data_IF_116992203245
#
_entry.id   IF_116992203245
#
_cell.length_a   1.000
_cell.length_b   1.000
_cell.length_c   1.000
_cell.angle_alpha   90.00
_cell.angle_beta   90.00
_cell.angle_gamma   90.00
#
_symmetry.space_group_name_H-M   'P 1'
#
loop_
_entity.id
_entity.type
_entity.pdbx_description
1 polymer ?
#
# COMPACT_ATOMS: atom_id res chain seq x y z
N UNK A 1 -9.86 2.23 3.10
CA UNK A 1 -8.99 2.89 3.56
C UNK A 1 -8.54 3.08 4.13
N UNK A 2 -6.84 3.57 4.50
CA UNK A 2 -6.41 3.41 6.09
C UNK A 2 -6.03 4.97 5.96
N UNK A 3 -5.76 5.28 7.44
CA UNK A 3 -5.51 6.45 8.07
C UNK A 3 -3.97 6.79 8.12
N UNK A 4 -3.90 8.09 8.01
CA UNK A 4 -2.04 8.44 8.26
C UNK A 4 -2.24 7.77 9.55
N UNK A 5 -2.76 8.24 11.03
CA UNK A 5 -2.15 7.85 12.17
C UNK A 5 -2.19 6.65 12.27
N UNK A 6 -3.12 5.38 11.64
CA UNK A 6 -2.61 4.44 11.80
C UNK A 6 -1.03 3.78 10.94
N UNK A 7 -0.96 4.18 10.27
CA UNK A 7 0.85 4.09 9.69
C UNK A 7 1.52 4.33 10.55
N UNK A 8 1.68 5.89 11.18
CA UNK A 8 2.40 6.44 11.74
C UNK A 8 2.46 6.47 12.93
N UNK A 9 1.46 5.21 13.88
CA UNK A 9 1.58 4.74 15.47
C UNK A 9 2.79 3.23 14.91
N UNK A 10 2.67 3.25 13.76
CA UNK A 10 3.95 1.28 13.67
C UNK A 10 3.22 0.46 13.89
N UNK A 11 1.55 0.45 14.06
CA UNK A 11 1.02 -0.53 14.55
C UNK A 11 0.09 -1.66 13.33
N UNK A 12 0.73 -1.30 11.76
CA UNK A 12 0.01 -2.28 10.87
C UNK A 12 1.15 -2.25 10.13
N UNK A 13 1.56 -3.60 9.92
CA UNK A 13 3.00 -4.36 9.33
C UNK A 13 2.39 -5.02 8.27
N UNK A 14 0.81 -4.98 8.22
CA UNK A 14 0.06 -6.05 6.82
C UNK A 14 -1.55 -5.24 6.77
N UNK A 15 -1.40 -4.34 5.93
CA UNK A 15 -3.05 -4.49 5.41
C UNK A 15 -3.67 -5.11 4.58
N UNK A 16 -5.38 -5.39 5.04
CA UNK A 16 -5.94 -6.56 4.00
C UNK A 16 -7.15 -5.60 3.67
N UNK A 17 -7.27 -5.87 2.01
CA UNK A 17 -8.61 -5.36 1.35
C UNK A 17 -8.65 -6.17 0.24
N UNK A 18 -10.20 -5.49 0.18
CA UNK A 18 -11.10 -6.70 -0.89
C UNK A 18 -11.79 -5.66 -2.00
N UNK A 19 -11.37 -5.77 -3.23
CA UNK A 19 -12.41 -5.40 -4.39
C UNK A 19 -13.61 -5.99 -4.97
N UNK A 20 -14.27 -5.35 -5.60
CA UNK A 20 -15.53 -5.94 -6.02
C UNK A 20 -15.30 -6.18 -7.97
N UNK A 21 -14.06 -6.16 -8.06
CA UNK A 21 -13.56 -6.56 -9.60
C UNK A 21 -12.05 -7.26 -9.52
N UNK A 22 -11.75 -7.78 -10.40
CA UNK A 22 -10.65 -8.42 -10.55
C UNK A 22 -9.27 -7.29 -10.61
N UNK A 23 -8.35 -7.44 -9.73
CA UNK A 23 -6.86 -7.67 -10.34
C UNK A 23 -5.71 -8.47 -10.47
N UNK A 24 -5.55 -8.63 -11.55
CA UNK A 24 -4.79 -9.96 -12.69
C UNK A 24 -3.36 -9.80 -12.23
N UNK A 25 -2.53 -8.66 -11.55
CA UNK A 25 -1.36 -8.41 -11.23
C UNK A 25 -1.25 -7.88 -10.31
N UNK A 26 0.00 -8.07 -9.50
CA UNK A 26 0.49 -7.30 -8.33
C UNK A 26 0.81 -5.98 -8.72
N UNK A 27 0.95 -5.56 -9.87
CA UNK A 27 1.05 -3.68 -10.53
C UNK A 27 -0.42 -3.37 -10.24
N UNK A 28 -1.21 -4.02 -10.49
CA UNK A 28 -2.81 -3.63 -10.77
C UNK A 28 -3.11 -3.31 -8.82
N UNK A 29 -2.94 -4.37 -8.25
CA UNK A 29 -2.97 -4.27 -6.25
C UNK A 29 -2.48 -2.88 -6.15
N UNK A 30 -0.86 -2.63 -6.38
CA UNK A 30 -0.34 -1.54 -6.29
C UNK A 30 -0.79 -0.14 -7.06
N UNK A 31 -1.36 -0.38 -7.96
CA UNK A 31 -1.92 1.00 -8.10
C UNK A 31 -3.35 1.43 -7.92
N UNK A 32 -4.41 0.40 -7.26
CA UNK A 32 -5.22 -0.02 -6.36
C UNK A 32 -4.79 0.67 -5.23
N UNK A 33 -4.28 -0.36 -4.58
CA UNK A 33 -4.14 0.60 -3.15
C UNK A 33 -3.29 2.02 -3.18
N UNK A 34 -2.59 2.45 -3.66
CA UNK A 34 -2.35 3.63 -3.73
C UNK A 34 -3.49 4.68 -4.33
N UNK A 35 -4.02 4.48 -5.55
CA UNK A 35 -5.22 5.38 -5.44
C UNK A 35 -6.29 5.17 -4.45
N UNK A 36 -6.89 4.00 -3.82
CA UNK A 36 -8.05 4.12 -3.10
C UNK A 36 -7.88 3.44 -1.29
N UNK A 37 -6.76 2.97 -1.27
CA UNK A 37 -6.42 2.53 0.54
C UNK A 37 -5.75 3.29 0.94
N UNK A 38 -4.06 3.81 0.35
CA UNK A 38 -3.54 4.95 0.70
C UNK A 38 -4.01 6.08 1.22
N UNK A 39 -4.24 6.67 2.53
CA UNK A 39 -4.35 8.59 2.84
C UNK A 39 -3.82 9.20 1.54
N UNK A 40 -4.48 9.92 1.12
CA UNK A 40 -3.95 11.38 1.00
C UNK A 40 -2.76 11.86 0.98
N UNK A 41 -1.63 12.80 0.63
CA UNK A 41 -0.82 13.70 0.74
C UNK A 41 -0.05 12.94 0.98
N UNK A 42 1.12 12.24 0.41
CA UNK A 42 2.50 11.19 0.01
C UNK A 42 2.67 11.66 -1.02
N UNK A 43 3.78 11.13 -1.31
CA UNK A 43 5.38 11.30 -2.23
C UNK A 43 6.12 10.22 -3.07
N UNK A 44 5.53 9.36 -3.85
CA UNK A 44 6.25 8.31 -4.54
C UNK A 44 7.72 8.62 -5.02
N UNK A 45 8.63 8.12 -4.24
CA UNK A 45 10.19 8.53 -3.99
C UNK A 45 10.77 7.25 -5.00
N UNK A 46 10.01 6.62 -5.11
CA UNK A 46 10.75 5.11 -5.96
C UNK A 46 9.61 4.09 -5.96
N UNK A 47 9.33 3.45 -7.41
CA UNK A 47 8.57 2.50 -7.15
C UNK A 47 9.37 1.59 -8.71
N UNK A 48 9.04 0.48 -8.31
CA UNK A 48 9.55 -1.08 -8.73
C UNK A 48 8.26 -1.92 -8.63
N UNK A 49 7.14 -1.62 -9.94
CA UNK A 49 6.01 -2.93 -10.59
C UNK A 49 5.43 -2.44 -8.68
N UNK A 50 5.50 -3.48 -7.61
CA UNK A 50 4.28 -3.41 -6.90
C UNK A 50 5.06 -3.27 -5.52
N UNK A 51 5.97 -3.11 -5.81
CA UNK A 51 6.72 -2.30 -4.07
C UNK A 51 7.17 -0.38 -4.75
N UNK A 52 7.18 0.13 -3.77
CA UNK A 52 7.17 1.67 -3.61
C UNK A 52 7.97 2.25 -2.62
N UNK A 53 8.58 3.14 -2.46
CA UNK A 53 8.99 4.17 -1.32
C UNK A 53 8.12 5.18 -1.30
N UNK A 54 7.29 5.66 -0.31
CA UNK A 54 6.51 6.83 -0.61
C UNK A 54 6.94 7.81 1.00
N UNK A 55 6.90 8.87 0.57
CA UNK A 55 7.16 9.82 1.57
C UNK A 55 6.00 10.51 2.04
N UNK A 56 5.54 10.34 3.35
CA UNK A 56 4.73 11.07 4.36
C UNK A 56 4.80 11.42 5.69
N UNK A 57 4.84 13.18 4.98
CA UNK A 57 5.28 14.27 6.36
C UNK A 57 6.49 14.02 6.59
N UNK A 58 7.77 13.67 5.84
CA UNK A 58 9.23 13.70 6.33
C UNK A 58 8.97 12.33 6.63
N UNK A 59 8.54 11.24 6.85
CA UNK A 59 8.31 9.56 6.91
C UNK A 59 8.71 9.16 5.93
N UNK A 60 9.70 8.26 5.83
CA UNK A 60 9.53 7.05 4.94
C UNK A 60 9.41 5.78 4.73
N UNK A 61 8.53 5.30 4.14
CA UNK A 61 7.52 4.13 4.03
C UNK A 61 8.47 3.30 2.93
N UNK A 62 8.51 1.89 3.11
CA UNK A 62 8.01 0.99 2.03
C UNK A 62 6.90 0.16 1.80
N UNK A 63 6.49 -0.14 0.69
CA UNK A 63 5.01 -0.55 0.79
C UNK A 63 5.11 -1.96 -0.37
N UNK A 64 4.13 -3.08 -0.06
CA UNK A 64 4.56 -3.89 -1.40
C UNK A 64 3.73 -3.96 -1.04
N UNK A 65 2.44 -4.21 -2.03
CA UNK A 65 0.78 -4.81 -2.43
C UNK A 65 1.03 -5.49 -3.32
N UNK A 66 0.14 -7.02 -3.27
CA UNK A 66 0.07 -8.28 -3.88
C UNK A 66 -1.65 -8.80 -3.22
N UNK A 67 -2.23 -9.07 -4.31
CA UNK A 67 -3.08 -10.50 -4.49
C UNK A 67 -2.96 -11.34 -3.48
N UNK A 68 -3.98 -11.40 -2.56
CA UNK A 68 -4.11 -12.98 -1.47
C UNK A 68 -4.76 -14.01 -1.83
N UNK A 69 -4.36 -14.51 -2.88
CA UNK A 69 -3.97 -16.12 -3.56
C UNK A 69 -5.45 -15.91 -4.24
N UNK A 70 -6.54 -15.00 -4.94
CA UNK A 70 -7.35 -14.85 -5.56
C UNK A 70 -7.03 -13.58 -6.41
N UNK A 71 -8.22 -12.95 -7.35
CA UNK A 71 -7.93 -11.72 -8.03
C UNK A 71 -8.67 -10.59 -7.45
N UNK A 72 -9.30 -11.29 -5.87
CA UNK A 72 -10.13 -9.67 -5.41
C UNK A 72 -9.95 -9.39 -4.22
N UNK A 73 -8.85 -10.88 -2.92
CA UNK A 73 -8.52 -10.32 -1.91
C UNK A 73 -7.09 -9.60 -1.99
N UNK A 74 -6.18 -8.99 -1.05
CA UNK A 74 -5.23 -8.12 -1.25
C UNK A 74 -4.70 -7.55 -0.05
N UNK A 75 -3.28 -7.92 0.07
CA UNK A 75 -2.61 -7.26 1.01
C UNK A 75 -1.37 -6.04 0.54
N UNK A 76 -1.44 -5.48 1.52
CA UNK A 76 -0.31 -4.65 1.82
C UNK A 76 0.85 -4.31 2.67
N UNK A 77 2.09 -4.91 2.89
CA UNK A 77 2.44 -4.73 3.70
C UNK A 77 3.17 -3.54 3.60
N UNK A 78 3.81 -2.40 5.03
CA UNK A 78 3.83 -0.88 5.01
C UNK A 78 5.09 -1.22 6.10
N UNK A 79 6.15 -0.78 5.81
CA UNK A 79 7.14 -0.90 6.59
C UNK A 79 8.20 0.95 6.79
N UNK A 80 8.27 1.44 7.81
CA UNK A 80 8.74 2.62 7.77
C UNK A 80 10.24 2.55 7.88
N UNK A 81 10.88 3.13 6.99
CA UNK A 81 12.09 2.96 6.71
C UNK A 81 12.93 4.83 7.36
N UNK A 82 14.16 3.98 8.41
CA UNK A 82 14.90 4.21 9.33
C UNK A 82 15.89 5.70 9.19
#
# INVERSE_FOLDING_TARGET
MLTKSMISDGLLQYYNWQTDYCLFTNTDSMDDFLENELPDDYEVIERDRNQCIVDMDGDKYEITAYGDGDFSHHVASIYKLS
#
